data_IF_438042659313
#
_entry.id   IF_438042659313
#
_cell.length_a   1.000
_cell.length_b   1.000
_cell.length_c   1.000
_cell.angle_alpha   90.00
_cell.angle_beta   90.00
_cell.angle_gamma   90.00
#
_symmetry.space_group_name_H-M   'P 1'
#
loop_
_entity.id
_entity.type
_entity.pdbx_description
1 polymer ?
#
# COMPACT_ATOMS: atom_id res chain seq x y z
N UNK A 1 13.43 14.83 -6.73
CA UNK A 1 12.79 13.36 -5.94
C UNK A 1 11.35 13.16 -5.50
N UNK A 2 10.77 14.81 -5.22
CA UNK A 2 9.10 14.55 -4.77
C UNK A 2 8.40 14.01 -5.99
N UNK A 3 8.39 13.88 -7.06
CA UNK A 3 7.90 13.44 -8.27
C UNK A 3 7.88 11.60 -7.90
N UNK A 4 8.98 11.26 -7.86
CA UNK A 4 9.84 10.10 -7.97
C UNK A 4 9.58 9.35 -6.59
N UNK A 5 9.42 9.76 -5.65
CA UNK A 5 9.18 9.49 -4.05
C UNK A 5 7.49 9.25 -4.03
N UNK A 6 6.46 9.91 -4.83
CA UNK A 6 5.32 9.56 -5.51
C UNK A 6 4.94 8.54 -6.28
N UNK A 7 5.80 8.48 -7.05
CA UNK A 7 5.65 7.31 -7.86
C UNK A 7 6.13 6.08 -7.54
N UNK A 8 6.76 6.00 -6.62
CA UNK A 8 7.14 4.47 -5.90
C UNK A 8 5.95 4.25 -4.57
N UNK A 9 5.66 5.36 -4.60
CA UNK A 9 4.52 5.29 -3.58
C UNK A 9 3.30 4.84 -4.11
N UNK A 10 2.84 5.18 -5.66
CA UNK A 10 2.11 4.82 -6.19
C UNK A 10 2.16 3.08 -6.93
N UNK A 11 3.30 2.71 -7.14
CA UNK A 11 3.41 1.49 -7.55
C UNK A 11 3.30 0.50 -5.96
N UNK A 12 4.12 0.90 -5.09
CA UNK A 12 3.78 0.44 -3.57
C UNK A 12 2.13 -0.05 -3.38
N UNK A 13 1.09 0.84 -3.53
CA UNK A 13 -0.02 1.09 -3.48
C UNK A 13 -0.58 -0.03 -4.24
N UNK A 14 0.15 -0.30 -5.37
CA UNK A 14 -1.24 -0.92 -6.67
C UNK A 14 -0.10 -2.80 -6.39
N UNK A 15 0.90 -2.72 -6.26
CA UNK A 15 1.55 -4.25 -6.36
C UNK A 15 0.58 -4.67 -4.53
N UNK A 16 0.48 -3.55 -3.36
CA UNK A 16 -0.63 -4.05 -2.40
C UNK A 16 -1.63 -5.02 -2.60
N UNK A 17 -2.71 -3.95 -3.33
CA UNK A 17 -3.97 -4.31 -3.82
C UNK A 17 -3.90 -5.58 -4.99
N UNK A 18 -2.61 -5.77 -5.50
CA UNK A 18 -2.30 -7.33 -6.08
C UNK A 18 -2.36 -8.01 -5.58
N UNK A 19 -1.53 -7.51 -4.14
CA UNK A 19 -1.09 -9.03 -3.10
C UNK A 19 -2.49 -9.42 -2.37
N UNK A 20 -3.76 -8.61 -2.02
CA UNK A 20 -4.67 -8.55 -1.90
C UNK A 20 -5.66 -9.65 -1.82
N UNK A 21 -5.53 -8.70 -3.97
CA UNK A 21 -6.27 -9.94 -4.78
C UNK A 21 -5.63 -11.25 -4.53
N UNK A 22 -4.87 -11.59 -5.00
CA UNK A 22 -4.21 -12.82 -4.77
C UNK A 22 -4.38 -13.50 -3.33
N UNK A 23 -4.48 -12.81 -2.07
CA UNK A 23 -4.83 -13.69 -0.67
C UNK A 23 -6.43 -13.82 -1.42
N UNK A 24 -7.70 -12.75 -1.59
CA UNK A 24 -8.95 -13.40 -1.70
C UNK A 24 -8.98 -14.73 -3.10
N UNK A 25 -8.33 -14.45 -4.11
CA UNK A 25 -8.48 -15.72 -5.16
C UNK A 25 -8.40 -16.90 -4.50
N UNK A 26 -6.81 -16.62 -3.62
CA UNK A 26 -6.26 -18.38 -2.76
C UNK A 26 -7.25 -18.72 -1.95
N UNK A 27 -7.31 -17.35 -1.11
CA UNK A 27 -8.05 -17.86 0.40
C UNK A 27 -9.02 -18.72 0.29
N UNK A 28 -10.21 -18.46 -1.01
CA UNK A 28 -11.07 -19.18 -1.47
C UNK A 28 -10.94 -20.57 -1.71
N UNK A 29 -9.98 -21.54 -1.79
CA UNK A 29 -9.47 -22.36 -2.03
C UNK A 29 -8.91 -23.21 -0.34
N UNK A 30 -8.48 -22.64 0.63
CA UNK A 30 -7.75 -23.18 1.63
C UNK A 30 -8.88 -22.47 3.09
N UNK A 31 -9.65 -23.47 3.29
CA UNK A 31 -10.35 -23.66 4.68
C UNK A 31 -9.19 -24.32 5.40
N UNK A 32 -8.37 -23.01 5.91
CA UNK A 32 -7.32 -23.60 7.14
C UNK A 32 -7.06 -22.92 7.77
N UNK A 33 -7.64 -22.29 8.98
CA UNK A 33 -7.16 -21.62 10.26
C UNK A 33 -6.70 -20.63 10.23
N UNK A 34 -6.56 -19.89 11.05
CA UNK A 34 -6.07 -18.45 11.07
C UNK A 34 -4.64 -18.84 11.39
N UNK A 35 -4.16 -18.55 9.86
CA UNK A 35 -2.66 -18.60 9.89
C UNK A 35 -2.25 -17.63 8.75
N UNK A 36 -1.14 -16.60 9.11
CA UNK A 36 -0.87 -15.50 8.47
C UNK A 36 -0.67 -15.98 7.25
N UNK A 37 -2.07 -15.14 6.48
CA UNK A 37 -1.49 -15.57 4.75
C UNK A 37 -0.09 -14.37 4.82
N UNK A 38 0.99 -15.23 3.39
CA UNK A 38 1.92 -13.96 3.18
C UNK A 38 1.50 -13.38 1.73
N UNK A 39 0.23 -13.37 1.46
CA UNK A 39 -0.37 -12.41 0.33
C UNK A 39 -1.37 -11.09 0.99
N UNK A 40 -1.84 -11.70 2.39
CA UNK A 40 -2.58 -10.98 3.58
C UNK A 40 -1.55 -9.38 3.69
N UNK A 41 -0.62 -10.31 4.40
CA UNK A 41 0.14 -9.57 5.30
C UNK A 41 1.63 -8.60 4.31
N UNK A 42 2.09 -8.64 3.18
CA UNK A 42 2.36 -8.66 2.18
C UNK A 42 1.59 -7.58 1.67
N UNK A 43 -0.04 -7.31 1.50
CA UNK A 43 -0.51 -6.77 0.50
C UNK A 43 -1.38 -5.64 2.12
N UNK A 44 -0.98 -5.39 3.11
CA UNK A 44 -1.64 -4.16 3.84
C UNK A 44 0.44 -3.74 3.95
N UNK A 45 1.04 -4.30 4.48
CA UNK A 45 2.45 -3.98 4.27
C UNK A 45 2.84 -2.52 3.01
N UNK A 46 2.21 -3.54 1.86
CA UNK A 46 2.59 -2.45 0.39
C UNK A 46 1.41 -1.64 0.78
N UNK A 47 0.63 -1.83 1.21
CA UNK A 47 -0.27 -0.43 0.90
C UNK A 47 -0.26 0.58 2.16
N UNK A 48 0.57 -0.04 3.19
CA UNK A 48 0.83 1.55 4.03
C UNK A 48 1.81 2.21 3.88
N UNK A 49 3.05 1.60 3.06
CA UNK A 49 4.17 1.98 2.51
C UNK A 49 3.83 2.67 1.57
N UNK A 50 3.22 1.91 0.67
CA UNK A 50 2.98 2.96 -0.76
C UNK A 50 2.07 4.60 0.09
N UNK A 51 1.31 4.25 1.13
CA UNK A 51 0.91 5.76 1.61
C UNK A 51 1.48 6.42 2.23
N UNK A 52 2.59 5.86 2.79
CA UNK A 52 3.34 6.86 3.89
C UNK A 52 3.82 8.05 3.00
N UNK A 53 4.59 7.28 1.51
CA UNK A 53 5.71 7.71 0.46
C UNK A 53 4.70 8.67 -0.26
N UNK A 54 3.15 8.45 -0.45
CA UNK A 54 2.48 9.73 -0.63
C UNK A 54 2.26 10.76 -0.21
N UNK A 55 1.91 10.49 1.42
CA UNK A 55 1.66 11.90 2.31
C UNK A 55 3.19 12.55 2.02
N UNK A 56 4.26 12.01 2.33
CA UNK A 56 5.31 12.29 2.68
C UNK A 56 6.19 13.47 1.15
N UNK A 57 5.16 13.07 -0.34
CA UNK A 57 5.06 13.65 -1.63
C UNK A 57 4.34 14.96 -1.62
N UNK A 58 3.17 14.77 -0.42
CA UNK A 58 2.20 16.33 -0.40
C UNK A 58 2.50 17.23 -0.07
N UNK A 59 2.38 18.12 -0.83
CA UNK A 59 2.95 19.56 -0.20
C UNK A 59 2.14 20.52 0.35
N UNK A 60 2.58 20.61 1.17
CA UNK A 60 1.34 21.62 2.57
C UNK A 60 2.38 23.17 1.95
N UNK A 61 0.84 23.77 1.75
CA UNK A 61 1.25 24.97 1.57
C UNK A 61 1.27 26.21 3.05
N UNK A 62 1.99 26.98 2.87
CA UNK A 62 2.29 27.53 3.44
C UNK A 62 1.32 28.14 4.02
N UNK A 63 -0.19 28.49 4.97
CA UNK A 63 -0.59 29.62 5.43
C UNK A 63 -0.43 31.00 5.36
N UNK A 64 -0.29 31.86 4.29
CA UNK A 64 -0.26 33.05 4.47
C UNK A 64 -1.06 33.51 5.05
N UNK A 65 -0.91 34.20 6.32
CA UNK A 65 -1.84 34.95 7.07
C UNK A 65 -1.39 36.53 6.67
N UNK A 66 -2.45 37.13 6.34
CA UNK A 66 -2.14 39.26 6.08
C UNK A 66 -1.59 39.45 7.16
#
# INVERSE_FOLDING_TARGET
MRKLTLLIGVILLFSGVIAEALYITTARVAYSGIVANIYLTAGILFILMGFMLMLASVKIPKLRVP
#
